data_IF_470998153443
#
_entry.id   IF_470998153443
#
_cell.length_a   1.000
_cell.length_b   1.000
_cell.length_c   1.000
_cell.angle_alpha   90.00
_cell.angle_beta   90.00
_cell.angle_gamma   90.00
#
_symmetry.space_group_name_H-M   'P 1'
#
loop_
_entity.id
_entity.type
_entity.pdbx_description
1 polymer ?
#
# COMPACT_ATOMS: atom_id res chain seq x y z
N UNK A 1 -2.87 -2.84 -1.39
CA UNK A 1 -2.39 -2.59 -0.97
C UNK A 1 -0.76 -2.67 -1.28
N UNK A 2 0.18 -2.39 -0.73
CA UNK A 2 1.60 -2.36 -1.20
C UNK A 2 2.80 -2.53 -0.19
N UNK A 3 3.86 -3.61 -0.31
CA UNK A 3 4.73 -3.56 1.48
C UNK A 3 6.39 -3.57 -0.15
N UNK A 4 6.99 -2.97 0.54
CA UNK A 4 8.23 -2.80 0.15
C UNK A 4 9.13 -3.91 1.28
N UNK A 5 10.53 -4.57 1.02
CA UNK A 5 11.35 -5.37 2.56
C UNK A 5 12.01 -5.67 1.54
N UNK A 6 12.90 -5.47 2.78
CA UNK A 6 14.45 -5.67 2.63
C UNK A 6 14.77 -6.67 2.99
N UNK A 7 15.37 -7.96 2.53
CA UNK A 7 15.98 -9.11 2.81
C UNK A 7 17.20 -9.15 2.87
N UNK A 8 18.06 -9.12 4.53
CA UNK A 8 19.00 -9.51 4.87
C UNK A 8 20.02 -9.94 3.90
N UNK A 9 19.28 -11.53 4.16
CA UNK A 9 20.45 -12.77 3.75
C UNK A 9 20.68 -12.67 2.33
N UNK A 10 19.79 -12.34 1.40
CA UNK A 10 20.08 -12.03 -0.24
C UNK A 10 20.41 -10.64 -0.80
N UNK A 11 20.69 -9.71 0.26
CA UNK A 11 20.80 -8.15 0.03
C UNK A 11 19.76 -7.56 -0.74
N UNK A 12 18.70 -8.12 -1.16
CA UNK A 12 17.51 -7.43 -2.41
C UNK A 12 16.34 -7.10 -1.48
N UNK A 13 16.17 -6.25 -2.05
CA UNK A 13 14.55 -5.21 -2.25
C UNK A 13 13.56 -6.31 -2.90
N UNK A 14 12.62 -6.14 -2.37
CA UNK A 14 11.41 -6.65 -3.08
C UNK A 14 9.84 -5.95 -3.06
N UNK A 15 8.96 -6.12 -3.49
CA UNK A 15 7.76 -5.45 -3.79
C UNK A 15 6.99 -6.84 -4.11
N UNK A 16 6.14 -6.46 -2.44
CA UNK A 16 4.44 -6.94 -2.81
C UNK A 16 3.19 -6.26 -3.13
N UNK A 17 2.89 -6.70 -4.35
CA UNK A 17 1.36 -5.80 -4.71
C UNK A 17 0.55 -6.16 -4.48
N UNK A 18 -0.88 -6.27 -3.46
CA UNK A 18 -1.88 -6.80 -3.43
C UNK A 18 -3.16 -5.56 -3.50
N UNK A 19 -2.98 -4.98 -4.32
CA UNK A 19 -4.00 -3.92 -4.80
C UNK A 19 -4.46 -4.39 -6.36
N UNK A 20 -6.13 -4.65 -6.57
CA UNK A 20 -6.48 -4.74 -7.59
C UNK A 20 -6.82 -3.98 -8.71
N UNK A 21 -6.84 -4.61 -10.20
CA UNK A 21 -6.61 -3.95 -11.22
C UNK A 21 -7.98 -2.95 -11.11
N UNK A 22 -8.18 -1.88 -11.28
CA UNK A 22 -9.08 -0.69 -11.72
C UNK A 22 -8.94 -0.29 -13.00
N UNK A 23 -10.57 -0.16 -13.60
CA UNK A 23 -10.27 0.64 -14.68
C UNK A 23 -11.52 1.43 -15.09
N UNK A 24 -10.92 2.77 -14.87
CA UNK A 24 -11.64 3.85 -14.70
C UNK A 24 -12.26 4.71 -13.16
N UNK A 25 -12.96 5.57 -13.31
CA UNK A 25 -13.04 6.47 -12.29
C UNK A 25 -14.57 6.03 -11.77
N UNK A 26 -14.45 5.79 -10.51
CA UNK A 26 -15.65 5.20 -9.78
C UNK A 26 -15.95 5.77 -8.78
N UNK A 27 -17.23 6.55 -8.24
CA UNK A 27 -17.72 7.30 -7.07
C UNK A 27 -17.18 6.03 -5.34
N UNK A 28 -16.24 6.68 -5.13
CA UNK A 28 -15.86 5.81 -3.61
C UNK A 28 -17.16 5.42 -2.76
N UNK A 29 -18.45 6.17 -2.31
CA UNK A 29 -19.23 5.71 -1.83
C UNK A 29 -20.27 4.93 -2.94
N UNK A 30 -19.98 4.36 -4.12
CA UNK A 30 -20.54 3.65 -4.77
C UNK A 30 -20.39 2.21 -4.82
N UNK A 31 -21.57 1.05 -5.14
CA UNK A 31 -20.61 -0.14 -4.88
C UNK A 31 -19.99 -0.75 -5.75
N UNK A 32 -20.12 0.01 -6.55
CA UNK A 32 -18.99 -0.42 -8.03
C UNK A 32 -17.50 -0.14 -7.58
N UNK A 33 -17.57 0.38 -6.13
CA UNK A 33 -16.11 0.97 -6.29
C UNK A 33 -15.37 -0.54 -5.24
N UNK A 34 -16.55 -1.08 -4.84
CA UNK A 34 -16.03 -2.29 -4.09
C UNK A 34 -15.05 -3.67 -5.35
N UNK A 35 -14.13 -3.46 -5.06
CA UNK A 35 -12.84 -5.01 -5.37
C UNK A 35 -12.59 -5.32 -4.81
N UNK A 36 -11.79 -6.95 -5.24
CA UNK A 36 -11.39 -7.86 -4.67
C UNK A 36 -9.99 -7.41 -3.98
N UNK A 37 -10.59 -7.77 -2.52
CA UNK A 37 -10.04 -7.26 -1.20
C UNK A 37 -8.31 -7.78 -1.16
N UNK A 38 -7.47 -7.63 -1.94
CA UNK A 38 -5.70 -7.97 -2.10
C UNK A 38 -5.00 -8.09 -0.39
N UNK A 39 -5.48 -7.74 0.61
CA UNK A 39 -4.78 -7.40 1.15
C UNK A 39 -4.57 -8.62 2.39
N UNK A 40 -5.32 -9.42 2.66
CA UNK A 40 -5.42 -10.40 3.04
C UNK A 40 -4.13 -11.37 2.80
N UNK A 41 -4.29 -11.63 1.01
CA UNK A 41 -3.61 -12.46 0.34
C UNK A 41 -2.01 -12.06 0.37
N UNK A 42 -2.05 -10.91 0.35
CA UNK A 42 -0.81 -9.74 0.49
C UNK A 42 -0.04 -10.16 2.06
N UNK A 43 -0.74 -9.98 2.99
CA UNK A 43 -0.09 -10.55 4.42
C UNK A 43 0.08 -11.99 4.37
N UNK A 44 -0.87 -13.65 4.16
CA UNK A 44 -0.78 -14.34 3.57
C UNK A 44 0.96 -14.71 2.57
N UNK A 45 1.14 -14.21 1.98
CA UNK A 45 2.15 -14.28 0.69
C UNK A 45 3.39 -13.52 1.08
N UNK A 46 3.27 -12.61 1.77
CA UNK A 46 4.68 -12.05 2.40
C UNK A 46 4.97 -13.21 3.48
N UNK A 47 4.11 -13.27 4.44
CA UNK A 47 4.12 -14.74 5.78
C UNK A 47 4.92 -15.50 5.20
N UNK A 48 4.22 -16.28 3.66
CA UNK A 48 5.01 -17.84 3.05
C UNK A 48 6.40 -17.64 2.55
N UNK A 49 6.42 -16.04 2.19
CA UNK A 49 7.77 -15.80 1.32
C UNK A 49 8.95 -15.65 2.34
N UNK A 50 8.89 -14.70 3.25
CA UNK A 50 9.63 -13.82 3.89
C UNK A 50 10.02 -14.49 5.57
N UNK A 51 8.73 -14.87 5.90
CA UNK A 51 8.21 -15.32 7.44
C UNK A 51 9.55 -16.44 7.84
N UNK A 52 9.99 -15.99 8.97
CA UNK A 52 11.02 -16.74 9.32
C UNK A 52 10.67 -18.52 10.26
N UNK A 53 9.65 -18.70 9.34
CA UNK A 53 8.72 -19.97 10.21
C UNK A 53 8.88 -20.16 12.05
N UNK A 54 8.95 -18.89 12.13
CA UNK A 54 9.22 -19.19 13.72
C UNK A 54 7.54 -19.14 14.24
N UNK A 55 6.81 -18.37 13.20
CA UNK A 55 5.22 -17.91 13.70
C UNK A 55 4.69 -18.75 12.93
N UNK A 56 3.13 -18.84 12.95
CA UNK A 56 3.07 -19.44 12.35
C UNK A 56 1.56 -18.30 11.75
N UNK A 57 0.58 -18.22 10.60
CA UNK A 57 -0.09 -17.30 10.67
C UNK A 57 -1.34 -17.13 11.69
N UNK A 58 -2.18 -18.21 12.28
CA UNK A 58 -2.85 -18.32 13.17
C UNK A 58 -2.26 -17.42 14.63
N UNK A 59 -1.22 -17.69 14.78
CA UNK A 59 -0.03 -16.99 16.31
C UNK A 59 -0.62 -15.48 15.49
N UNK A 60 0.32 -15.37 14.75
CA UNK A 60 0.07 -13.65 14.45
C UNK A 60 -1.12 -13.43 14.15
N UNK A 61 -2.43 -13.91 13.78
CA UNK A 61 -3.65 -13.40 14.13
C UNK A 61 -4.00 -13.18 14.98
N UNK A 62 -4.13 -14.25 16.23
CA UNK A 62 -4.32 -14.12 17.57
C UNK A 62 -4.66 -13.10 18.14
N UNK A 63 -4.05 -12.09 18.66
CA UNK A 63 -3.88 -10.68 19.42
C UNK A 63 -4.47 -10.09 18.82
N UNK A 64 -5.59 -9.59 16.94
CA UNK A 64 -6.30 -9.09 16.42
C UNK A 64 -7.75 -9.96 16.69
N UNK A 65 -7.80 -11.23 16.69
CA UNK A 65 -9.18 -11.91 16.76
C UNK A 65 -9.55 -11.43 18.40
N UNK A 66 -8.56 -11.87 19.77
CA UNK A 66 -8.26 -11.42 20.84
C UNK A 66 -9.57 -10.05 21.32
N UNK A 67 -8.87 -9.49 20.53
CA UNK A 67 -9.08 -7.79 20.29
C UNK A 67 -10.49 -7.50 19.72
N UNK A 68 -11.05 -8.31 18.82
CA UNK A 68 -12.18 -8.25 18.41
C UNK A 68 -13.18 -9.11 18.59
N UNK A 69 -12.73 -10.14 19.58
CA UNK A 69 -13.97 -10.73 20.21
C UNK A 69 -14.01 -10.11 22.02
N UNK A 70 -13.20 -9.60 22.34
CA UNK A 70 -13.19 -9.34 24.00
C UNK A 70 -13.76 -7.86 23.49
N UNK A 71 -13.25 -7.24 22.92
CA UNK A 71 -13.23 -5.40 22.12
C UNK A 71 -12.41 -4.66 22.75
N UNK A 72 -12.12 -3.54 22.51
CA UNK A 72 -11.08 -2.76 23.22
C UNK A 72 -11.33 -1.31 23.32
N UNK A 73 -10.84 -0.69 24.21
CA UNK A 73 -11.12 1.11 23.93
C UNK A 73 -10.85 1.25 22.87
N UNK A 74 -11.75 2.21 22.30
CA UNK A 74 -11.68 2.92 20.69
C UNK A 74 -11.12 4.26 20.99
N UNK A 75 -10.24 4.79 20.07
CA UNK A 75 -8.99 5.96 20.53
C UNK A 75 -10.26 6.76 19.59
N UNK A 76 -10.24 8.05 19.56
CA UNK A 76 -11.19 9.11 19.13
C UNK A 76 -10.80 9.04 17.58
N UNK A 77 -9.82 8.86 17.16
CA UNK A 77 -9.58 8.57 15.97
C UNK A 77 -10.10 7.54 15.47
N UNK A 78 -10.18 6.55 16.16
CA UNK A 78 -11.12 4.86 15.38
C UNK A 78 -12.66 4.94 15.74
N UNK A 79 -13.02 6.16 16.87
CA UNK A 79 -14.50 6.04 17.11
C UNK A 79 -15.13 7.13 15.29
N UNK A 80 -14.38 7.66 15.11
CA UNK A 80 -14.74 8.74 13.62
C UNK A 80 -14.96 7.86 12.76
N UNK A 81 -14.37 6.12 12.25
CA UNK A 81 -14.19 5.52 11.44
C UNK A 81 -14.93 4.10 11.73
N UNK A 82 -15.40 3.53 12.25
CA UNK A 82 -15.43 2.15 12.68
C UNK A 82 -16.67 1.26 11.84
N UNK A 83 -16.35 0.02 11.30
CA UNK A 83 -17.69 -0.97 11.19
C UNK A 83 -16.50 -2.34 11.80
N UNK A 84 -16.97 -2.87 12.00
CA UNK A 84 -16.78 -4.53 12.55
C UNK A 84 -15.97 -5.48 11.22
N UNK A 85 -15.52 -6.45 11.25
CA UNK A 85 -14.92 -7.48 10.70
C UNK A 85 -14.65 -8.45 11.36
N UNK A 86 -14.51 -9.90 11.25
CA UNK A 86 -13.78 -10.93 11.55
C UNK A 86 -13.19 -11.81 10.34
N UNK A 87 -11.76 -11.81 10.40
CA UNK A 87 -11.42 -12.81 9.60
C UNK A 87 -10.43 -14.73 10.32
N UNK A 88 -11.03 -15.29 10.14
CA UNK A 88 -10.58 -16.94 10.57
C UNK A 88 -10.39 -17.84 9.69
N UNK A 89 -9.16 -18.24 9.76
CA UNK A 89 -8.61 -19.51 9.08
C UNK A 89 -7.89 -18.78 7.78
N UNK A 90 -6.99 -17.55 7.56
CA UNK A 90 -6.13 -17.72 6.35
C UNK A 90 -6.51 -16.97 5.34
N UNK A 91 -5.60 -17.13 4.18
CA UNK A 91 -5.86 -16.88 2.65
C UNK A 91 -7.25 -17.99 2.44
N UNK A 92 -6.88 -19.02 2.63
CA UNK A 92 -8.35 -19.69 1.83
C UNK A 92 -10.16 -19.99 3.01
N UNK A 93 -9.71 -19.56 4.09
CA UNK A 93 -10.89 -18.94 5.13
C UNK A 93 -11.53 -17.57 4.24
N UNK A 94 -10.88 -16.65 4.01
CA UNK A 94 -11.32 -15.11 3.58
C UNK A 94 -12.21 -15.60 2.29
N UNK A 95 -11.02 -16.33 0.91
CA UNK A 95 -11.39 -16.15 -0.12
C UNK A 95 -12.44 -17.31 -0.57
N UNK A 96 -12.43 -18.42 -0.28
CA UNK A 96 -13.12 -19.61 -0.22
C UNK A 96 -14.19 -20.32 1.10
N UNK A 97 -13.64 -19.57 2.23
CA UNK A 97 -14.51 -19.66 3.24
C UNK A 97 -16.24 -19.32 3.60
N UNK A 98 -16.76 -19.20 4.80
CA UNK A 98 -18.31 -19.20 5.02
C UNK A 98 -18.46 -17.66 4.93
N UNK A 99 -17.19 -16.38 5.03
CA UNK A 99 -17.53 -15.39 4.72
C UNK A 99 -17.75 -14.76 3.23
N UNK A 100 -17.13 -15.64 2.42
CA UNK A 100 -17.81 -15.07 0.68
C UNK A 100 -18.58 -14.77 0.08
N UNK A 101 -20.05 -15.75 0.97
CA UNK A 101 -21.07 -15.73 0.45
C UNK A 101 -21.76 -13.90 1.17
N UNK A 102 -21.84 -13.93 2.59
CA UNK A 102 -21.84 -12.64 2.82
C UNK A 102 -21.08 -11.52 2.58
N UNK A 103 -20.39 -11.52 1.95
CA UNK A 103 -19.34 -10.63 1.18
C UNK A 103 -20.23 -9.94 -0.12
N UNK A 104 -20.46 -11.34 -0.91
CA UNK A 104 -21.09 -10.97 -2.40
C UNK A 104 -22.19 -10.89 -2.14
N UNK A 105 -23.37 -11.53 -1.30
CA UNK A 105 -24.83 -11.55 -0.88
C UNK A 105 -24.83 -9.14 -0.64
N UNK A 106 -24.15 -9.16 0.37
CA UNK A 106 -24.11 -7.33 0.66
C UNK A 106 -23.55 -6.67 -0.42
N UNK A 107 -22.97 -7.15 -1.37
CA UNK A 107 -22.37 -6.18 -2.96
C UNK A 107 -23.69 -6.50 -3.34
N UNK A 108 -23.98 -7.38 -3.53
CA UNK A 108 -25.33 -7.25 -4.81
C UNK A 108 -26.62 -6.97 -4.62
N UNK A 109 -27.36 -7.16 -3.05
CA UNK A 109 -28.06 -6.08 -2.25
C UNK A 109 -28.07 -4.60 -2.29
N UNK A 110 -26.95 -4.32 -2.86
CA UNK A 110 -26.53 -2.96 -2.95
C UNK A 110 -26.34 -2.46 -4.59
N UNK A 111 -26.49 -3.72 -5.27
CA UNK A 111 -26.26 -3.14 -7.16
C UNK A 111 -25.04 -3.39 -7.24
N UNK A 112 -24.03 -3.78 -6.96
CA UNK A 112 -22.60 -4.59 -7.11
C UNK A 112 -22.81 -5.62 -7.82
N UNK A 113 -21.54 -5.88 -8.46
CA UNK A 113 -21.22 -7.31 -9.33
C UNK A 113 -20.15 -7.91 -9.43
N UNK A 114 -19.96 -7.89 -8.11
CA UNK A 114 -18.83 -9.02 -7.40
C UNK A 114 -19.04 -10.30 -7.16
N UNK A 115 -18.29 -11.03 -7.98
CA UNK A 115 -18.80 -12.72 -7.88
C UNK A 115 -17.82 -13.10 -6.70
N UNK A 116 -18.66 -14.58 -6.88
CA UNK A 116 -17.79 -15.67 -5.75
C UNK A 116 -16.76 -15.56 -6.83
N UNK A 117 -16.74 -15.64 -7.98
CA UNK A 117 -15.77 -16.63 -9.18
C UNK A 117 -14.41 -14.89 -9.11
N UNK A 118 -14.84 -13.76 -8.45
CA UNK A 118 -13.88 -12.56 -8.76
C UNK A 118 -13.26 -12.96 -7.12
N UNK A 119 -13.65 -13.36 -5.98
CA UNK A 119 -12.84 -13.76 -4.97
C UNK A 119 -11.80 -15.19 -5.40
N UNK A 120 -12.17 -15.76 -6.03
CA UNK A 120 -11.41 -17.15 -6.21
C UNK A 120 -10.21 -16.85 -6.95
N UNK A 121 -10.26 -16.25 -8.37
CA UNK A 121 -9.87 -15.82 -9.29
C UNK A 121 -8.55 -14.73 -8.50
N UNK A 122 -8.99 -13.91 -7.69
CA UNK A 122 -7.87 -13.21 -6.93
C UNK A 122 -6.55 -14.10 -6.00
N UNK A 123 -7.54 -15.37 -5.18
CA UNK A 123 -6.68 -16.47 -4.95
C UNK A 123 -5.82 -16.91 -5.65
N UNK A 124 -6.04 -17.37 -7.23
CA UNK A 124 -5.13 -18.16 -7.94
C UNK A 124 -4.03 -16.87 -8.28
N UNK A 125 -4.65 -15.30 -8.75
CA UNK A 125 -3.96 -14.62 -9.67
C UNK A 125 -2.89 -13.76 -8.66
N UNK A 126 -3.41 -13.99 -7.12
CA UNK A 126 -1.97 -13.68 -6.10
C UNK A 126 -1.82 -12.30 -5.74
N UNK A 127 -1.25 -12.05 -5.83
CA UNK A 127 0.27 -10.35 -5.43
C UNK A 127 0.97 -10.59 -6.66
N UNK A 128 0.95 -9.45 -7.10
CA UNK A 128 2.27 -9.40 -7.84
C UNK A 128 3.33 -9.18 -6.97
N UNK A 129 4.70 -9.41 -7.53
CA UNK A 129 6.28 -8.98 -7.46
C UNK A 129 6.71 -8.30 -8.75
N UNK A 130 6.38 -7.22 -8.69
CA UNK A 130 6.85 -6.25 -9.41
C UNK A 130 8.46 -5.65 -8.76
N UNK A 131 9.63 -5.78 -9.62
CA UNK A 131 10.88 -5.08 -9.36
C UNK A 131 10.80 -3.98 -9.22
N UNK A 132 11.44 -3.34 -7.57
CA UNK A 132 11.41 -2.64 -6.96
C UNK A 132 12.05 -1.35 -8.34
N UNK A 133 12.40 0.21 -7.79
CA UNK A 133 12.48 1.55 -8.19
C UNK A 133 13.24 1.38 -7.80
N UNK A 134 14.67 2.20 -7.81
CA UNK A 134 15.78 2.66 -7.64
C UNK A 134 16.41 3.76 -8.05
N UNK A 135 16.68 4.77 -7.22
CA UNK A 135 17.41 5.99 -7.72
C UNK A 135 18.83 5.81 -6.55
N UNK A 136 20.17 6.15 -6.80
CA UNK A 136 21.01 6.68 -6.38
C UNK A 136 20.72 7.91 -5.52
N UNK A 137 20.89 8.42 -4.70
CA UNK A 137 20.97 9.75 -3.66
C UNK A 137 21.95 10.23 -2.96
N UNK A 138 22.54 11.34 -3.41
CA UNK A 138 23.54 12.18 -3.27
C UNK A 138 24.84 10.99 -3.08
N UNK A 139 24.93 9.98 -4.27
CA UNK A 139 26.05 9.20 -4.34
C UNK A 139 26.32 8.06 -2.99
N UNK A 140 25.53 8.17 -1.97
CA UNK A 140 25.44 7.98 -0.33
C UNK A 140 23.95 6.88 -0.65
N UNK A 141 23.15 6.70 -0.52
CA UNK A 141 22.03 5.80 -0.58
C UNK A 141 21.57 5.77 -1.42
N UNK A 142 21.19 4.39 -1.66
CA UNK A 142 19.95 3.75 -2.42
C UNK A 142 18.59 3.99 -2.21
N UNK A 143 18.08 4.90 -2.70
CA UNK A 143 16.29 4.95 -2.52
C UNK A 143 15.28 4.15 -2.82
N UNK A 144 15.04 2.92 -2.68
CA UNK A 144 14.02 2.19 -3.43
C UNK A 144 12.68 2.73 -3.17
N UNK A 145 11.72 2.12 -4.24
CA UNK A 145 10.28 2.84 -4.32
C UNK A 145 9.25 1.38 -4.99
N UNK A 146 8.26 1.60 -4.64
CA UNK A 146 7.17 0.65 -5.19
C UNK A 146 7.09 1.45 -6.74
N UNK A 147 6.86 0.68 -7.55
CA UNK A 147 6.52 0.97 -9.08
C UNK A 147 4.86 1.18 -9.19
N UNK A 148 4.55 1.56 -10.50
CA UNK A 148 3.04 1.66 -10.94
C UNK A 148 2.70 0.59 -10.19
N UNK A 149 1.60 0.19 -9.58
CA UNK A 149 0.04 1.31 -10.09
C UNK A 149 0.39 2.36 -8.80
N UNK A 150 0.81 2.34 -7.94
CA UNK A 150 1.06 3.75 -7.35
C UNK A 150 1.67 4.80 -7.20
N UNK A 151 1.25 6.46 -6.55
CA UNK A 151 1.88 7.63 -6.78
C UNK A 151 3.58 7.69 -5.86
N UNK A 152 3.95 6.42 -5.89
CA UNK A 152 5.13 6.76 -4.81
C UNK A 152 6.35 6.42 -5.78
N UNK A 153 6.33 6.78 -6.88
CA UNK A 153 7.47 7.38 -8.03
C UNK A 153 8.22 8.52 -7.83
N UNK A 154 6.63 9.40 -7.65
CA UNK A 154 6.65 11.09 -7.39
C UNK A 154 7.64 11.10 -5.97
N UNK A 155 7.99 10.85 -5.43
CA UNK A 155 8.58 10.58 -3.98
C UNK A 155 10.34 10.80 -5.19
N UNK A 156 10.55 9.62 -5.86
CA UNK A 156 11.62 9.47 -6.67
C UNK A 156 11.80 10.69 -7.35
N UNK A 157 10.96 11.34 -8.22
CA UNK A 157 11.15 12.10 -9.30
C UNK A 157 11.40 13.18 -8.97
N UNK A 158 10.71 13.40 -7.27
CA UNK A 158 10.90 14.61 -6.64
C UNK A 158 12.49 14.72 -6.16
N UNK A 159 13.04 14.06 -5.73
CA UNK A 159 14.58 13.67 -5.49
C UNK A 159 15.32 14.13 -6.22
N UNK A 160 14.93 13.40 -7.68
CA UNK A 160 16.15 13.53 -8.85
C UNK A 160 15.68 15.39 -9.43
N UNK A 161 14.74 15.49 -9.41
CA UNK A 161 14.30 17.15 -9.64
C UNK A 161 15.05 18.19 -8.65
N UNK A 162 14.72 17.54 -7.38
CA UNK A 162 15.67 18.39 -6.34
C UNK A 162 17.09 18.38 -6.29
N UNK A 163 17.73 17.91 -7.22
CA UNK A 163 19.05 17.97 -7.15
C UNK A 163 19.47 18.40 -8.10
N UNK A 164 18.72 18.11 -9.32
CA UNK A 164 19.23 18.56 -10.42
C UNK A 164 18.40 20.01 -10.89
N UNK A 165 17.94 20.65 -10.37
CA UNK A 165 17.50 22.54 -9.57
C UNK A 165 18.91 23.08 -8.74
N UNK A 166 19.34 22.25 -7.88
CA UNK A 166 20.38 22.41 -7.01
C UNK A 166 21.61 22.31 -7.85
N UNK A 167 21.96 21.86 -8.82
CA UNK A 167 23.09 21.61 -9.97
C UNK A 167 23.16 22.34 -10.79
N UNK A 168 21.94 23.35 -11.13
CA UNK A 168 21.64 24.42 -12.10
C UNK A 168 21.57 25.93 -11.26
N UNK A 169 22.28 25.70 -9.73
CA UNK A 169 22.18 26.63 -9.13
C UNK A 169 20.80 28.02 -8.74
N UNK A 170 19.78 27.39 -9.25
CA UNK A 170 18.35 27.76 -9.04
C UNK A 170 17.80 28.13 -7.51
N UNK A 171 18.59 26.80 -7.11
CA UNK A 171 18.75 26.90 -5.14
C UNK A 171 19.81 26.98 -4.73
N UNK A 172 20.03 27.49 -3.83
CA UNK A 172 21.36 27.03 -2.68
C UNK A 172 20.94 25.69 -2.16
N UNK A 173 21.75 24.75 -1.99
CA UNK A 173 21.58 23.20 -1.42
C UNK A 173 20.88 23.73 -0.37
N UNK A 174 19.68 22.54 -0.20
CA UNK A 174 18.60 22.71 0.58
C UNK A 174 19.00 22.25 1.88
N UNK A 175 19.47 21.69 2.00
CA UNK A 175 20.45 21.12 3.58
C UNK A 175 21.24 22.75 4.28
N UNK A 176 21.16 23.86 3.67
CA UNK A 176 21.73 24.89 3.56
C UNK A 176 20.73 25.58 4.45
N UNK A 177 19.84 25.42 3.76
CA UNK A 177 18.59 25.88 4.07
C UNK A 177 17.86 26.39 5.13
N UNK A 178 17.14 27.08 6.00
CA UNK A 178 16.56 27.17 7.40
C UNK A 178 15.27 26.02 6.95
N UNK A 179 14.93 25.17 7.40
CA UNK A 179 13.56 24.45 8.20
C UNK A 179 13.09 25.09 8.03
N UNK A 180 11.51 25.29 7.18
CA UNK A 180 10.24 25.71 7.02
C UNK A 180 10.19 27.12 6.54
N UNK A 181 11.75 27.61 5.80
CA UNK A 181 11.94 28.99 5.54
C UNK A 181 11.19 29.34 4.34
N UNK A 182 10.67 30.64 4.21
CA UNK A 182 9.56 30.82 2.50
C UNK A 182 10.93 29.75 1.28
N UNK A 183 12.29 30.40 1.29
CA UNK A 183 13.19 29.64 0.28
C UNK A 183 13.00 28.19 0.34
N UNK A 184 13.07 27.19 1.68
CA UNK A 184 12.83 26.10 1.96
C UNK A 184 11.36 25.04 1.49
N UNK A 185 10.30 26.15 2.07
CA UNK A 185 8.62 25.62 1.28
C UNK A 185 8.53 26.13 0.23
N UNK A 186 9.13 27.12 -0.66
CA UNK A 186 9.08 27.31 -2.13
C UNK A 186 9.51 26.18 -3.13
N UNK A 187 10.68 26.16 -2.44
CA UNK A 187 11.80 24.93 -3.49
C UNK A 187 10.94 23.62 -3.37
N UNK A 188 10.78 22.68 -2.03
CA UNK A 188 9.79 21.43 -1.88
C UNK A 188 8.26 21.76 -2.47
N UNK A 189 7.46 23.04 -1.80
CA UNK A 189 6.02 22.78 -1.77
C UNK A 189 5.25 23.35 -2.83
N UNK A 190 6.04 24.08 -3.37
CA UNK A 190 4.72 25.10 -3.79
C UNK A 190 4.90 25.74 -5.31
N UNK A 191 6.39 25.37 -5.82
CA UNK A 191 6.37 26.07 -7.41
C UNK A 191 6.69 24.81 -8.46
N UNK A 192 8.28 23.94 -7.78
CA UNK A 192 8.84 23.47 -8.67
C UNK A 192 8.81 21.76 -8.72
N UNK A 193 9.27 21.18 -7.42
CA UNK A 193 9.87 20.10 -7.31
C UNK A 193 8.25 19.04 -7.55
N UNK A 194 7.20 18.99 -6.23
CA UNK A 194 6.15 18.42 -6.17
C UNK A 194 5.54 18.79 -7.41
N UNK A 195 5.32 19.80 -7.61
CA UNK A 195 4.16 20.35 -8.91
C UNK A 195 4.14 19.63 -10.01
N UNK A 196 5.69 19.42 -10.50
CA UNK A 196 6.31 18.99 -11.98
C UNK A 196 5.81 17.54 -11.68
N UNK A 197 6.36 16.65 -10.18
CA UNK A 197 6.31 15.49 -10.22
C UNK A 197 4.90 14.99 -9.92
N UNK A 198 3.97 15.01 -9.33
CA UNK A 198 2.28 15.29 -9.59
C UNK A 198 2.23 15.64 -10.71
N UNK A 199 2.45 15.83 -11.23
CA UNK A 199 1.67 16.56 -12.90
C UNK A 199 2.30 15.44 -13.93
N UNK A 200 2.97 14.64 -13.75
CA UNK A 200 3.27 13.86 -14.43
C UNK A 200 3.59 12.31 -14.44
N UNK A 201 2.83 12.12 -13.04
CA UNK A 201 2.56 10.61 -11.95
C UNK A 201 1.38 10.07 -12.67
#
# INVERSE_FOLDING_TARGET
MSCLFYHANDENVYVLNGSADQIGSIPLTHVLAVTTLGAAAGWVNTVERFGSGKLTMERILRAAIELCEEGFTVSEVSARLGSKCHLTNGKEGFYNGPIVHPIVEAVHERGGLLSVGDLALHVEKGSTTPDPICIRFNDMVDVWEHPPNGQRIVALMALVLLKEIERTNQITCISSLRHISAEYIHALALIKVFRIAFSDA
#
